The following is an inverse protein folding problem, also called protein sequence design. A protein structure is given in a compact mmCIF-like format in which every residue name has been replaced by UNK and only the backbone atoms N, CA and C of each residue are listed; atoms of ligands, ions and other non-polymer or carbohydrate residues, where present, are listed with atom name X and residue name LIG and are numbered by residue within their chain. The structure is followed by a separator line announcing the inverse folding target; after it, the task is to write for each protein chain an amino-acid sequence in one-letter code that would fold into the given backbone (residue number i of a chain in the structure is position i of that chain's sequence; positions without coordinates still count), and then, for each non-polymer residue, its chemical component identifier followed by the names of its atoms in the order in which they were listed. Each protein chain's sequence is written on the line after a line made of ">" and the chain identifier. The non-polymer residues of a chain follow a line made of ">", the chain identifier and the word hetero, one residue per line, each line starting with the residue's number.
data_IF_171252474262
#
_entry.id   IF_171252474262
#
_cell.length_a   1.000
_cell.length_b   1.000
_cell.length_c   1.000
_cell.angle_alpha   90.00
_cell.angle_beta   90.00
_cell.angle_gamma   90.00
#
_symmetry.space_group_name_H-M   'P 1'
#
loop_
_entity.id
_entity.type
_entity.pdbx_description
1 polymer ?
#
# COMPACT_ATOMS: atom_id res chain seq x y z
N UNK A 1 10.72 -14.90 20.55
CA UNK A 1 9.72 -13.38 19.79
C UNK A 1 8.55 -13.91 19.15
N UNK A 2 7.68 -13.29 19.34
CA UNK A 2 5.96 -13.41 18.47
C UNK A 2 6.38 -12.20 18.12
N UNK A 3 6.95 -12.09 16.44
CA UNK A 3 7.24 -10.85 15.62
C UNK A 3 5.32 -10.52 15.15
N UNK A 4 4.46 -10.21 16.18
CA UNK A 4 3.45 -9.17 15.28
C UNK A 4 3.82 -8.17 15.33
N UNK A 5 4.19 -7.93 14.49
CA UNK A 5 5.39 -6.13 14.80
C UNK A 5 3.70 -5.04 13.88
N UNK A 6 3.90 -4.21 14.05
CA UNK A 6 3.37 -3.12 13.77
C UNK A 6 4.15 -2.62 12.22
N UNK A 7 5.37 -3.39 12.05
CA UNK A 7 5.94 -3.16 10.80
C UNK A 7 5.93 -4.88 10.03
N UNK A 8 5.57 -4.65 8.93
CA UNK A 8 5.94 -5.84 8.20
C UNK A 8 7.47 -6.46 7.87
N UNK A 9 8.07 -7.03 9.01
CA UNK A 9 9.18 -7.37 8.58
C UNK A 9 9.65 -8.89 8.69
N UNK A 10 9.58 -9.59 7.49
CA UNK A 10 9.22 -11.05 7.40
C UNK A 10 11.19 -11.28 6.90
N UNK A 11 11.20 -12.55 7.40
CA UNK A 11 12.60 -12.71 7.21
C UNK A 11 12.39 -13.70 5.99
N UNK A 12 13.20 -13.62 5.06
CA UNK A 12 12.91 -14.49 3.92
C UNK A 12 13.33 -15.69 3.74
N UNK A 13 12.09 -16.23 2.96
CA UNK A 13 12.46 -17.83 2.71
C UNK A 13 13.67 -18.09 1.85
N UNK A 14 14.23 -19.56 2.08
CA UNK A 14 15.39 -19.69 1.65
C UNK A 14 14.76 -20.36 0.32
N UNK A 15 14.22 -20.75 -0.33
CA UNK A 15 13.82 -20.55 -1.84
C UNK A 15 13.87 -18.63 -2.26
N UNK A 16 13.15 -18.06 -1.80
CA UNK A 16 13.32 -16.63 -2.14
C UNK A 16 14.56 -16.07 -2.01
N UNK A 17 15.70 -16.45 -1.22
CA UNK A 17 16.73 -16.36 -1.18
C UNK A 17 17.70 -17.15 -2.61
N UNK A 18 17.73 -18.39 -2.11
CA UNK A 18 18.14 -19.40 -3.40
C UNK A 18 17.42 -18.37 -5.18
N UNK A 19 16.49 -18.15 -5.21
CA UNK A 19 15.86 -17.19 -6.79
C UNK A 19 16.50 -16.08 -6.60
N UNK A 20 16.84 -15.09 -5.95
CA UNK A 20 17.91 -14.28 -5.75
C UNK A 20 19.44 -14.43 -6.18
N UNK A 21 19.97 -15.31 -5.64
CA UNK A 21 21.15 -15.71 -5.59
C UNK A 21 21.68 -16.35 -7.36
N UNK A 22 20.35 -17.03 -7.71
CA UNK A 22 20.10 -17.55 -8.98
C UNK A 22 20.12 -16.81 -10.31
N UNK A 23 19.65 -15.37 -9.99
CA UNK A 23 18.84 -14.61 -11.21
C UNK A 23 20.21 -14.14 -11.93
N UNK A 24 19.57 -14.54 -13.09
CA UNK A 24 20.41 -13.14 -14.46
C UNK A 24 20.18 -11.74 -14.46
N UNK A 25 21.28 -11.42 -13.99
CA UNK A 25 21.56 -9.91 -13.76
C UNK A 25 22.08 -9.13 -14.86
N UNK A 26 22.02 -7.36 -15.07
CA UNK A 26 22.38 -7.04 -15.87
C UNK A 26 22.90 -5.31 -15.24
N UNK A 27 22.88 -4.53 -16.07
CA UNK A 27 22.97 -2.98 -15.70
C UNK A 27 21.36 -2.65 -16.05
N UNK A 28 20.23 -2.92 -15.24
CA UNK A 28 18.82 -1.82 -15.13
C UNK A 28 19.06 -0.20 -15.81
N UNK A 29 19.70 0.46 -15.52
CA UNK A 29 19.85 1.79 -16.10
C UNK A 29 20.04 1.70 -17.50
N UNK A 30 20.41 0.41 -18.42
CA UNK A 30 21.00 0.53 -20.04
C UNK A 30 19.54 -0.41 -19.80
N UNK A 31 18.86 -1.08 -19.35
CA UNK A 31 17.27 -1.96 -19.19
C UNK A 31 18.43 -3.13 -19.83
N UNK A 32 19.32 -3.49 -19.41
CA UNK A 32 20.09 -4.51 -19.65
C UNK A 32 20.06 -6.23 -18.82
N UNK A 33 19.08 -5.88 -17.48
CA UNK A 33 18.76 -6.56 -16.87
C UNK A 33 17.71 -6.91 -16.45
N UNK A 34 17.55 -8.55 -17.04
CA UNK A 34 16.48 -9.62 -17.80
C UNK A 34 15.66 -9.72 -16.48
N UNK A 35 16.18 -9.84 -15.74
CA UNK A 35 15.42 -10.52 -14.45
C UNK A 35 14.59 -9.33 -13.71
N UNK A 36 14.85 -7.78 -13.73
CA UNK A 36 14.19 -6.75 -13.84
C UNK A 36 13.00 -6.79 -14.69
N UNK A 37 13.45 -6.63 -16.39
CA UNK A 37 12.52 -6.66 -17.25
C UNK A 37 11.41 -8.12 -17.23
N UNK A 38 11.94 -8.90 -16.65
CA UNK A 38 10.86 -10.29 -16.49
C UNK A 38 10.00 -9.61 -15.38
N UNK A 39 10.25 -9.21 -14.25
CA UNK A 39 9.42 -8.72 -12.81
C UNK A 39 8.48 -7.40 -14.27
N UNK A 40 8.69 -6.50 -14.32
CA UNK A 40 8.14 -5.24 -14.98
C UNK A 40 7.05 -5.92 -15.87
N UNK A 41 7.30 -7.03 -17.23
CA UNK A 41 6.52 -7.77 -18.38
C UNK A 41 5.77 -8.07 -17.21
N UNK A 42 5.89 -9.10 -16.34
CA UNK A 42 4.37 -10.01 -15.64
C UNK A 42 3.89 -9.06 -14.48
N UNK A 43 4.24 -7.93 -14.06
CA UNK A 43 3.77 -7.62 -12.94
C UNK A 43 2.42 -6.69 -14.34
N UNK A 44 2.96 -5.90 -15.36
CA UNK A 44 2.26 -5.39 -16.57
C UNK A 44 0.75 -6.54 -16.20
N UNK A 45 1.36 -7.65 -17.52
CA UNK A 45 0.69 -8.67 -17.57
C UNK A 45 -0.48 -9.26 -16.59
N UNK A 46 -0.15 -9.01 -15.30
CA UNK A 46 -1.05 -9.04 -14.64
C UNK A 46 -2.36 -8.63 -14.01
N UNK A 47 -1.85 -6.94 -14.40
CA UNK A 47 -2.82 -6.24 -14.39
C UNK A 47 -3.66 -5.91 -15.97
N UNK A 48 -3.03 -6.35 -17.12
CA UNK A 48 -3.30 -6.20 -17.77
C UNK A 48 -2.83 -4.42 -18.60
N UNK A 49 -1.92 -3.75 -17.98
CA UNK A 49 -1.27 -3.06 -18.23
C UNK A 49 -0.46 -3.04 -19.28
N UNK A 50 0.05 -1.78 -20.21
CA UNK A 50 0.78 -1.98 -21.07
C UNK A 50 2.79 -2.18 -20.61
N UNK A 51 2.84 -1.69 -19.82
CA UNK A 51 4.49 -1.77 -19.39
C UNK A 51 4.30 -1.53 -17.45
N UNK A 52 5.41 -1.72 -17.39
CA UNK A 52 5.75 -1.70 -15.75
C UNK A 52 7.32 -0.85 -15.10
N UNK A 53 7.49 -0.41 -14.33
CA UNK A 53 9.04 -0.24 -13.52
C UNK A 53 9.32 0.01 -12.44
N UNK A 54 9.94 -1.12 -12.20
CA UNK A 54 11.08 -1.60 -11.04
C UNK A 54 11.66 -0.60 -10.49
N UNK A 55 10.92 0.09 -8.23
CA UNK A 55 11.76 1.14 -8.19
C UNK A 55 11.97 0.15 -6.73
N UNK A 56 12.80 1.50 -6.08
CA UNK A 56 13.22 0.47 -4.50
C UNK A 56 12.04 0.74 -3.58
N UNK A 57 11.14 1.29 -3.66
CA UNK A 57 10.28 1.86 -2.89
C UNK A 57 8.37 1.86 -3.23
N UNK A 58 7.62 2.21 -2.76
CA UNK A 58 6.27 2.48 -3.14
C UNK A 58 6.00 4.17 -2.83
N UNK A 59 6.79 4.51 -2.29
CA UNK A 59 6.87 6.70 -2.10
C UNK A 59 7.74 6.57 -3.17
N UNK A 60 8.52 6.02 -3.72
CA UNK A 60 9.04 6.39 -4.90
C UNK A 60 8.55 6.21 -6.45
N UNK A 61 7.74 5.15 -6.25
CA UNK A 61 6.54 4.73 -7.49
C UNK A 61 4.99 5.98 -7.22
N UNK A 62 4.64 6.25 -6.43
CA UNK A 62 3.71 7.28 -5.93
C UNK A 62 4.31 8.79 -6.48
N UNK A 63 5.50 8.83 -6.54
CA UNK A 63 5.79 10.31 -6.03
C UNK A 63 6.26 10.34 -7.72
N UNK A 64 6.90 9.40 -8.43
CA UNK A 64 7.11 9.42 -9.77
C UNK A 64 5.42 9.67 -10.57
N UNK A 65 4.51 8.62 -10.30
CA UNK A 65 2.92 8.84 -10.89
C UNK A 65 2.48 10.26 -10.73
N UNK A 66 2.30 11.37 -9.62
CA UNK A 66 2.25 12.30 -9.67
C UNK A 66 2.94 12.81 -10.44
N UNK A 67 4.29 13.26 -10.00
CA UNK A 67 5.32 14.53 -11.29
C UNK A 67 5.40 13.81 -12.44
N UNK A 68 4.96 12.67 -13.27
CA UNK A 68 4.60 12.33 -14.36
C UNK A 68 2.85 13.04 -14.59
N UNK A 69 2.01 12.54 -14.14
CA UNK A 69 0.68 13.54 -14.26
C UNK A 69 0.71 14.16 -14.55
N UNK A 70 1.01 15.16 -13.48
CA UNK A 70 0.80 16.62 -13.25
C UNK A 70 1.59 17.30 -13.24
N UNK A 71 1.35 18.71 -13.49
CA UNK A 71 2.19 19.73 -13.70
C UNK A 71 2.54 20.83 -11.93
N UNK A 72 4.11 21.09 -11.97
CA UNK A 72 3.87 22.13 -11.02
C UNK A 72 2.89 22.97 -11.06
N UNK A 73 1.85 23.17 -10.20
CA UNK A 73 1.07 24.25 -9.63
C UNK A 73 -0.17 24.06 -10.11
N UNK A 74 -0.41 22.69 -10.88
CA UNK A 74 -1.52 21.59 -10.55
C UNK A 74 -2.00 21.17 -9.59
N UNK A 75 -2.89 20.77 -8.98
CA UNK A 75 -3.88 19.82 -8.11
C UNK A 75 -4.32 18.45 -8.27
N UNK A 76 -3.94 17.62 -7.00
CA UNK A 76 -4.34 16.47 -6.75
C UNK A 76 -5.02 16.41 -5.31
N UNK A 77 -6.61 15.64 -5.97
CA UNK A 77 -7.54 15.29 -4.85
C UNK A 77 -7.52 13.94 -4.40
N UNK A 78 -6.92 13.65 -3.03
CA UNK A 78 -7.08 12.42 -2.37
C UNK A 78 -7.80 12.46 -1.17
N UNK A 79 -7.60 11.45 -0.22
CA UNK A 79 -8.13 11.48 1.32
C UNK A 79 -6.92 11.86 2.12
N UNK A 80 -7.29 13.14 3.29
CA UNK A 80 -6.59 13.42 4.03
C UNK A 80 -5.33 11.87 4.79
N UNK A 81 -6.05 11.39 4.84
CA UNK A 81 -5.12 9.61 5.30
C UNK A 81 -4.41 9.03 4.33
N UNK A 82 -4.63 9.72 3.20
CA UNK A 82 -3.56 9.16 2.24
C UNK A 82 -2.18 8.97 2.30
N UNK A 83 -1.61 7.68 2.01
CA UNK A 83 -0.14 7.62 2.48
C UNK A 83 0.60 8.32 2.01
N UNK A 84 0.24 9.14 0.33
CA UNK A 84 0.72 10.12 -0.36
C UNK A 84 0.71 11.10 0.18
N UNK A 85 0.19 11.09 0.90
CA UNK A 85 -0.15 13.31 1.75
C UNK A 85 0.67 12.81 2.83
N UNK A 86 -0.13 11.68 3.71
CA UNK A 86 0.55 11.65 5.45
C UNK A 86 1.82 10.98 5.64
N UNK A 87 2.55 10.50 5.14
CA UNK A 87 3.82 9.58 5.45
C UNK A 87 4.75 9.53 4.03
N UNK A 88 4.70 10.40 3.32
CA UNK A 88 5.84 10.88 2.17
C UNK A 88 6.60 12.08 2.10
N UNK A 89 6.46 12.61 3.48
CA UNK A 89 7.41 13.90 3.70
C UNK A 89 6.94 15.28 2.90
N UNK A 90 5.64 15.32 2.56
CA UNK A 90 5.23 16.09 1.72
C UNK A 90 6.25 16.14 0.18
N UNK A 91 6.36 15.10 -0.07
CA UNK A 91 6.61 14.81 -1.45
C UNK A 91 6.18 15.37 -2.21
N UNK A 92 4.42 15.37 -2.76
CA UNK A 92 3.80 15.55 -4.00
C UNK A 92 3.82 17.41 -3.95
N UNK A 93 4.50 18.26 -2.72
CA UNK A 93 4.91 19.78 -3.44
C UNK A 93 6.42 19.29 -3.17
N UNK A 94 7.28 19.25 -2.63
CA UNK A 94 8.76 19.10 -2.80
C UNK A 94 9.40 18.54 -4.22
N UNK A 95 8.91 17.32 -4.60
CA UNK A 95 8.83 16.71 -5.87
C UNK A 95 8.40 17.16 -7.02
N UNK A 96 7.20 17.38 -6.74
CA UNK A 96 6.20 17.45 -8.24
C UNK A 96 5.84 19.03 -8.19
N UNK A 97 5.63 19.99 -6.96
CA UNK A 97 4.99 20.94 -7.28
C UNK A 97 3.67 21.31 -7.06
N UNK A 98 3.25 20.37 -6.26
CA UNK A 98 1.14 20.17 -6.76
C UNK A 98 0.73 20.59 -5.46
N UNK A 99 -0.64 21.51 -5.52
CA UNK A 99 -1.61 21.62 -4.88
C UNK A 99 -2.04 20.67 -4.52
N UNK A 100 -2.67 20.30 -3.04
CA UNK A 100 -3.63 18.87 -2.84
C UNK A 100 -4.79 19.49 -2.24
N UNK A 101 -5.65 18.92 -2.58
CA UNK A 101 -6.96 19.01 -2.33
C UNK A 101 -7.70 17.68 -1.68
N UNK A 102 -7.83 17.77 -0.31
CA UNK A 102 -7.99 16.98 1.17
C UNK A 102 -9.17 16.74 1.54
N UNK A 103 -9.78 15.34 0.95
CA UNK A 103 -11.21 14.53 1.08
C UNK A 103 -11.60 14.54 2.67
N UNK A 104 -12.37 14.57 3.28
CA UNK A 104 -12.60 12.86 4.31
C UNK A 104 -13.97 11.99 3.67
N UNK A 105 -13.33 11.24 4.32
CA UNK A 105 -14.75 9.99 3.90
C UNK A 105 -14.75 8.70 5.01
N UNK A 106 -14.94 8.36 5.01
CA UNK A 106 -15.23 7.01 5.99
C UNK A 106 -13.71 5.83 5.98
N UNK A 107 -13.39 5.86 7.29
CA UNK A 107 -12.25 5.02 6.86
C UNK A 107 -11.34 4.98 5.92
N UNK A 108 -11.20 6.38 5.32
CA UNK A 108 -9.51 6.88 4.59
C UNK A 108 -10.56 6.92 3.06
N UNK A 109 -11.90 6.23 2.56
CA UNK A 109 -12.25 6.62 1.27
C UNK A 109 -13.11 7.39 0.94
N UNK A 110 -12.84 8.17 0.02
CA UNK A 110 -13.64 9.17 -0.76
C UNK A 110 -14.74 8.71 -1.90
N UNK A 111 -15.54 9.17 -2.19
CA UNK A 111 -16.30 8.90 -3.16
C UNK A 111 -16.58 9.59 -4.46
N UNK A 112 -17.00 9.40 -5.44
CA UNK A 112 -17.28 10.00 -6.41
C UNK A 112 -18.03 11.02 -6.48
N UNK A 113 -19.10 11.45 -5.64
CA UNK A 113 -19.25 12.81 -5.82
C UNK A 113 -18.72 13.39 -5.07
N UNK A 114 -17.36 13.14 -3.90
CA UNK A 114 -16.69 14.05 -3.21
C UNK A 114 -16.10 14.52 -4.40
N UNK A 115 -15.22 13.63 -4.95
CA UNK A 115 -14.28 13.95 -6.67
C UNK A 115 -15.09 14.96 -7.10
N UNK A 116 -16.12 14.77 -8.17
CA UNK A 116 -17.10 15.76 -8.44
C UNK A 116 -17.19 16.98 -8.37
N UNK A 117 -17.73 17.22 -6.93
CA UNK A 117 -17.60 17.96 -6.16
C UNK A 117 -16.82 19.42 -5.87
N UNK A 118 -15.49 18.91 -5.67
CA UNK A 118 -14.03 19.65 -5.73
C UNK A 118 -13.39 19.73 -6.83
N UNK A 119 -13.98 19.27 -8.12
CA UNK A 119 -12.94 19.31 -9.24
C UNK A 119 -13.44 21.25 -9.51
N UNK A 120 -11.91 21.63 -9.78
CA UNK A 120 -12.01 23.05 -9.81
C UNK A 120 -12.60 23.48 -11.14
N UNK A 121 -13.03 24.51 -11.35
CA UNK A 121 -13.41 25.22 -12.54
C UNK A 121 -12.47 25.60 -13.33
N UNK A 122 -12.30 25.65 -14.68
CA UNK A 122 -11.88 26.32 -15.07
C UNK A 122 -11.50 27.98 -15.13
N UNK A 123 -10.81 28.56 -14.15
CA UNK A 123 -10.64 29.75 -13.55
C UNK A 123 -9.60 30.40 -13.03
N UNK A 124 -9.16 31.07 -13.39
CA UNK A 124 -7.19 31.74 -13.37
C UNK A 124 -7.45 31.63 -11.32
N UNK A 125 -7.96 31.95 -10.75
CA UNK A 125 -7.74 32.12 -9.25
C UNK A 125 -7.60 30.70 -8.50
N UNK A 126 -7.81 29.30 -9.57
CA UNK A 126 -7.77 28.09 -8.76
C UNK A 126 -6.53 27.51 -9.66
N UNK A 127 -5.79 26.70 -8.64
CA UNK A 127 -5.28 25.60 -9.55
C UNK A 127 -5.95 24.55 -10.51
N UNK A 128 -5.37 24.45 -11.53
CA UNK A 128 -6.21 22.94 -12.62
C UNK A 128 -6.39 21.72 -11.85
N UNK A 129 -7.24 21.28 -11.44
CA UNK A 129 -6.98 19.71 -10.67
C UNK A 129 -6.86 18.89 -11.68
N UNK A 130 -5.82 18.19 -11.37
CA UNK A 130 -5.05 17.35 -12.63
C UNK A 130 -5.03 15.56 -12.49
N UNK A 131 -5.16 15.53 -11.60
CA UNK A 131 -5.09 13.68 -10.81
C UNK A 131 -6.10 13.26 -9.55
N UNK A 132 -6.47 12.64 -9.72
CA UNK A 132 -7.25 12.09 -8.71
C UNK A 132 -6.31 10.40 -8.09
N UNK A 133 -6.18 10.43 -6.75
CA UNK A 133 -5.43 9.39 -6.02
C UNK A 133 -6.02 8.37 -5.20
N UNK A 134 -6.45 7.66 -5.32
CA UNK A 134 -7.04 6.90 -3.96
C UNK A 134 -5.88 5.35 -3.56
N UNK A 135 -5.94 4.77 -1.90
CA UNK A 135 -5.47 4.42 -1.70
C UNK A 135 -5.71 2.79 -1.42
N UNK A 136 -5.69 1.35 -1.84
CA UNK A 136 -6.73 0.29 -1.33
C UNK A 136 -5.34 -0.22 -1.52
N UNK A 137 -5.65 -1.48 0.09
CA UNK A 137 -6.23 -0.85 1.08
C UNK A 137 -6.01 -0.05 1.92
N UNK A 138 -7.07 0.79 2.73
CA UNK A 138 -6.56 2.13 3.24
C UNK A 138 -5.98 1.95 4.40
N UNK A 139 -4.60 2.01 4.89
CA UNK A 139 -3.76 2.35 5.63
C UNK A 139 -4.37 2.50 7.03
N UNK A 140 -4.43 3.49 7.00
CA UNK A 140 -4.89 4.38 8.22
C UNK A 140 -6.68 3.69 8.58
N UNK A 141 -7.50 3.48 7.48
CA UNK A 141 -8.49 3.03 8.02
C UNK A 141 -8.85 1.52 8.36
N UNK A 142 -7.19 0.87 8.83
CA UNK A 142 -7.44 -0.09 9.33
C UNK A 142 -7.84 -1.71 8.10
N UNK A 143 -7.13 -1.09 7.05
CA UNK A 143 -7.00 -1.90 5.66
C UNK A 143 -8.53 -1.57 5.05
N UNK A 144 -9.76 -1.02 5.44
CA UNK A 144 -10.55 -0.79 4.14
C UNK A 144 -10.04 -0.94 3.62
N UNK A 145 -11.59 -1.15 2.68
CA UNK A 145 -10.98 -2.36 1.25
C UNK A 145 -12.56 -1.65 0.29
N UNK A 146 -12.28 -0.57 -0.81
CA UNK A 146 -12.73 -0.41 -1.90
C UNK A 146 -13.65 -1.40 -3.00
N UNK A 147 -15.03 -1.30 -3.03
CA UNK A 147 -15.58 -2.40 -3.62
C UNK A 147 -15.26 -1.52 -5.37
N UNK A 148 -15.07 -2.71 -6.04
CA UNK A 148 -14.95 -2.18 -7.68
C UNK A 148 -16.00 -0.90 -8.03
N UNK A 149 -17.07 -1.17 -7.71
CA UNK A 149 -18.31 -0.34 -7.95
C UNK A 149 -17.68 1.52 -7.64
N UNK A 150 -16.92 1.68 -6.22
CA UNK A 150 -16.75 2.66 -5.97
C UNK A 150 -15.77 2.97 -6.61
N UNK A 151 -14.84 2.17 -7.20
CA UNK A 151 -13.37 2.54 -7.57
C UNK A 151 -13.37 3.14 -9.14
N UNK A 152 -14.46 2.07 -9.72
CA UNK A 152 -15.13 2.52 -11.45
C UNK A 152 -15.77 3.67 -11.57
N UNK A 153 -17.07 3.96 -10.48
CA UNK A 153 -17.91 5.39 -10.52
C UNK A 153 -16.66 6.35 -10.26
N UNK A 154 -15.51 6.68 -9.34
CA UNK A 154 -14.40 7.15 -9.26
C UNK A 154 -13.80 7.45 -10.71
N UNK A 155 -13.75 6.72 -10.84
CA UNK A 155 -12.53 6.83 -12.74
C UNK A 155 -13.92 7.01 -13.53
N UNK A 156 -14.78 6.76 -13.81
CA UNK A 156 -15.56 7.32 -14.63
C UNK A 156 -15.86 8.91 -14.40
N UNK A 157 -15.89 9.35 -13.38
CA UNK A 157 -15.65 11.27 -13.17
C UNK A 157 -14.24 11.61 -13.49
N UNK A 158 -13.33 10.86 -12.92
CA UNK A 158 -11.71 11.07 -13.76
C UNK A 158 -12.10 11.29 -15.07
N UNK A 159 -12.42 10.27 -15.62
CA UNK A 159 -12.42 10.15 -17.48
C UNK A 159 -13.21 11.33 -18.18
N UNK A 160 -14.30 11.48 -17.77
CA UNK A 160 -15.32 12.15 -17.75
C UNK A 160 -15.13 13.78 -17.38
N UNK A 161 -13.56 14.45 -17.00
CA UNK A 161 -13.37 15.51 -16.87
C UNK A 161 -11.50 15.28 -17.36
N UNK A 162 -11.32 14.27 -17.62
CA UNK A 162 -9.82 14.53 -18.14
C UNK A 162 -8.38 14.36 -16.98
N UNK A 163 -8.93 14.00 -15.64
CA UNK A 163 -7.84 13.62 -15.05
C UNK A 163 -7.60 12.20 -14.69
N UNK A 164 -6.41 12.70 -14.06
CA UNK A 164 -5.53 10.89 -14.60
C UNK A 164 -6.03 10.01 -13.17
N UNK A 165 -6.23 9.16 -12.75
CA UNK A 165 -6.33 8.10 -11.85
C UNK A 165 -5.43 7.60 -11.44
N UNK A 166 -4.67 7.61 -10.10
CA UNK A 166 -4.16 6.83 -9.97
C UNK A 166 -3.90 5.53 -8.62
N UNK A 167 -3.56 4.48 -8.32
CA UNK A 167 -3.90 3.76 -7.61
C UNK A 167 -2.56 3.67 -6.44
N UNK A 168 -2.82 4.10 -5.72
CA UNK A 168 -1.41 3.32 -3.89
C UNK A 168 -2.11 2.01 -3.83
N UNK A 169 -1.72 1.07 -4.72
CA UNK A 169 -2.03 -0.46 -4.53
C UNK A 169 -0.81 -1.03 -3.46
N UNK A 170 -0.28 -0.28 -2.62
CA UNK A 170 0.91 -0.65 -1.77
C UNK A 170 0.15 -2.08 -1.20
N UNK A 171 -1.09 -2.44 -1.14
CA UNK A 171 -1.78 -3.82 -0.44
C UNK A 171 -2.42 -4.24 -1.57
N UNK A 172 -2.83 -3.56 -2.76
CA UNK A 172 -3.92 -4.00 -3.63
C UNK A 172 -3.83 -5.74 -4.04
N UNK A 173 -3.46 -6.53 -3.44
CA UNK A 173 -3.83 -7.92 -3.50
C UNK A 173 -4.43 -8.31 -2.09
N UNK A 174 -4.46 -7.97 -1.09
CA UNK A 174 -5.07 -7.76 0.12
C UNK A 174 -6.34 -7.74 -0.17
N UNK A 175 -6.44 -6.48 -1.11
CA UNK A 175 -7.90 -5.85 -1.39
C UNK A 175 -8.77 -6.64 -2.75
N UNK A 176 -8.11 -7.01 -3.23
CA UNK A 176 -8.56 -8.64 -4.50
C UNK A 176 -8.39 -9.92 -3.64
N UNK A 177 -7.90 -10.18 -2.53
CA UNK A 177 -8.39 -11.37 -1.96
C UNK A 177 -9.73 -11.26 -1.35
N UNK A 178 -9.75 -10.14 -0.88
CA UNK A 178 -11.33 -9.80 -0.54
C UNK A 178 -12.56 -9.68 -1.42
N UNK A 179 -12.23 -9.16 -2.30
CA UNK A 179 -12.88 -8.19 -3.57
C UNK A 179 -13.76 -9.88 -4.28
N UNK A 180 -12.60 -10.57 -4.41
CA UNK A 180 -12.52 -11.66 -5.58
C UNK A 180 -12.52 -10.88 -7.04
N UNK A 181 -12.20 -9.78 -7.24
CA UNK A 181 -11.31 -8.77 -8.23
C UNK A 181 -10.32 -9.48 -8.83
N UNK A 182 -10.91 -9.73 -10.31
CA UNK A 182 -9.69 -9.81 -10.78
C UNK A 182 -8.75 -8.67 -10.78
N UNK A 183 -7.34 -9.09 -11.24
CA UNK A 183 -5.67 -8.07 -11.63
C UNK A 183 -6.31 -7.46 -12.30
N UNK A 184 -6.69 -8.02 -13.40
CA UNK A 184 -7.19 -7.61 -14.98
C UNK A 184 -8.14 -6.64 -15.08
N UNK A 185 -9.33 -6.63 -14.01
CA UNK A 185 -10.40 -5.63 -13.82
C UNK A 185 -10.21 -4.40 -12.75
N UNK A 186 -9.10 -4.58 -11.92
CA UNK A 186 -8.81 -3.36 -11.54
C UNK A 186 -7.83 -2.70 -12.16
N UNK A 187 -6.83 -3.13 -12.84
CA UNK A 187 -5.86 -2.48 -13.85
C UNK A 187 -6.63 -1.54 -14.61
N UNK A 188 -7.70 -2.32 -15.63
CA UNK A 188 -8.65 -1.46 -16.28
C UNK A 188 -9.39 -0.05 -15.64
N UNK A 189 -9.16 0.34 -14.45
CA UNK A 189 -9.87 1.28 -14.45
C UNK A 189 -8.80 2.20 -13.91
N UNK A 190 -7.37 2.36 -13.74
CA UNK A 190 -6.68 3.56 -13.72
C UNK A 190 -5.53 3.71 -14.78
N UNK A 191 -5.24 4.75 -14.87
CA UNK A 191 -4.42 4.94 -15.59
C UNK A 191 -2.39 4.86 -14.99
N UNK A 192 -2.37 4.97 -13.83
CA UNK A 192 -1.10 4.05 -13.07
C UNK A 192 -1.75 3.61 -11.98
N UNK A 193 -0.86 2.39 -11.41
CA UNK A 193 -0.55 1.37 -10.31
C UNK A 193 0.12 1.50 -9.52
N UNK A 194 0.72 1.71 -8.22
CA UNK A 194 2.17 1.37 -7.64
C UNK A 194 1.53 0.16 -6.69
N UNK A 195 2.40 -0.60 -7.11
CA UNK A 195 2.00 -2.20 -6.28
C UNK A 195 3.58 -2.25 -5.47
N UNK A 196 3.46 -2.43 -4.16
CA UNK A 196 4.42 -3.05 -3.34
C UNK A 196 4.48 -4.07 -3.44
N UNK A 197 6.17 -5.21 -3.63
CA UNK A 197 6.43 -6.17 -3.16
C UNK A 197 6.72 -6.56 -1.72
N UNK A 198 7.41 -5.07 -1.06
CA UNK A 198 8.17 -5.38 0.33
C UNK A 198 6.63 -5.54 1.98
N UNK A 199 5.80 -5.83 1.51
CA UNK A 199 4.44 -5.87 2.42
C UNK A 199 4.22 -6.96 2.59
N UNK A 200 2.71 -7.46 2.61
CA UNK A 200 2.36 -8.73 2.31
C UNK A 200 2.68 -9.81 1.50
N UNK A 201 3.74 -9.01 0.55
CA UNK A 201 4.32 -10.20 -0.14
C UNK A 201 5.58 -10.94 0.20
N UNK A 202 5.96 -10.42 1.27
CA UNK A 202 7.53 -10.57 1.67
C UNK A 202 8.63 -10.46 1.01
N UNK A 203 8.44 -9.50 0.12
CA UNK A 203 9.97 -9.11 -0.88
C UNK A 203 10.70 -8.27 0.38
N UNK A 204 11.81 -8.40 -0.11
CA UNK A 204 12.95 -7.67 0.73
C UNK A 204 13.00 -6.11 1.02
N UNK A 205 12.63 -5.72 -0.40
CA UNK A 205 12.44 -4.62 -1.06
C UNK A 205 11.88 -4.46 -2.34
N UNK A 206 11.36 -2.85 -2.40
CA UNK A 206 10.30 -2.48 -4.04
C UNK A 206 9.10 -2.63 -4.18
N UNK A 207 8.93 -2.03 -5.12
CA UNK A 207 7.62 -1.59 -5.87
C UNK A 207 7.61 -1.67 -7.27
N UNK A 208 6.52 -2.07 -7.72
CA UNK A 208 6.38 -1.91 -9.38
C UNK A 208 5.04 -0.80 -9.74
N UNK A 209 5.40 0.11 -10.46
CA UNK A 209 4.67 1.12 -10.85
C UNK A 209 4.43 0.63 -12.50
N UNK A 210 2.80 0.63 -12.53
CA UNK A 210 2.24 0.51 -14.02
C UNK A 210 2.04 1.29 -14.31
N UNK A 211 1.45 1.35 -16.30
CA UNK A 211 0.75 1.66 -17.05
C UNK A 211 1.07 2.23 -18.29
N UNK A 212 0.86 2.99 -19.10
CA UNK A 212 0.95 2.60 -20.67
C UNK A 212 2.48 3.04 -21.06
N UNK A 213 2.81 3.06 -21.84
CA UNK A 213 4.37 2.94 -22.52
C UNK A 213 4.96 4.51 -22.47
N UNK A 214 3.81 5.37 -22.72
CA UNK A 214 4.38 6.79 -22.66
C UNK A 214 4.64 7.27 -21.63
N UNK A 215 3.82 6.96 -20.49
CA UNK A 215 3.80 6.57 -19.21
C UNK A 215 5.19 6.69 -18.66
N UNK A 216 4.96 5.23 -18.93
CA UNK A 216 6.75 4.26 -18.13
C UNK A 216 7.60 4.98 -18.98
N UNK A 217 7.96 4.82 -20.18
CA UNK A 217 9.03 6.07 -20.56
C UNK A 217 9.14 7.65 -20.18
N UNK A 218 8.38 7.85 -19.53
CA UNK A 218 8.89 9.33 -18.71
C UNK A 218 9.06 9.26 -16.84
N UNK A 219 7.86 7.93 -16.79
CA UNK A 219 8.38 7.57 -15.18
C UNK A 219 9.74 7.01 -15.24
N UNK A 220 10.42 6.41 -15.95
CA UNK A 220 12.12 5.98 -15.85
C UNK A 220 13.06 7.33 -15.61
N UNK A 221 12.82 8.03 -16.11
CA UNK A 221 13.97 9.38 -16.54
C UNK A 221 13.54 10.21 -14.71
N UNK A 222 12.04 10.34 -14.21
CA UNK A 222 11.96 10.06 -13.09
C UNK A 222 12.24 9.88 -11.95
N UNK A 223 12.60 8.53 -12.27
CA UNK A 223 12.82 7.42 -11.11
C UNK A 223 14.23 7.86 -11.36
N UNK A 224 15.16 7.70 -12.24
CA UNK A 224 16.88 8.53 -12.35
C UNK A 224 17.10 9.69 -11.45
N UNK A 225 16.13 10.69 -11.81
CA UNK A 225 16.71 11.89 -10.96
C UNK A 225 15.77 11.57 -9.35
N UNK A 226 15.10 10.88 -8.90
CA UNK A 226 14.72 10.63 -7.71
C UNK A 226 15.88 9.58 -6.98
N UNK A 227 16.91 8.92 -7.62
CA UNK A 227 18.39 8.17 -7.66
C UNK A 227 17.57 6.99 -7.43
N UNK A 228 16.51 6.44 -7.92
CA UNK A 228 15.91 5.30 -7.64
C UNK A 228 16.89 4.47 -9.63
N UNK A 229 17.68 4.48 -9.76
CA UNK A 229 18.36 3.49 -11.12
C UNK A 229 19.06 3.04 -10.16
N UNK A 230 18.75 1.23 -10.03
CA UNK A 230 19.97 0.79 -9.43
C UNK A 230 20.42 -0.18 -10.53
N UNK A 231 21.81 -0.80 -10.71
CA UNK A 231 22.77 -1.56 -11.62
C UNK A 231 22.07 -2.89 -11.84
N UNK A 232 22.72 -3.57 -10.72
CA UNK A 232 22.09 -5.09 -10.68
C UNK A 232 20.97 -5.56 -9.81
N UNK A 233 19.80 -5.00 -9.80
CA UNK A 233 18.63 -4.67 -9.73
C UNK A 233 17.73 -6.46 -9.71
N UNK A 234 18.37 -6.99 -10.91
CA UNK A 234 17.68 -8.75 -10.71
C UNK A 234 17.56 -9.33 -9.72
N UNK A 235 18.54 -9.30 -9.19
CA UNK A 235 18.91 -10.01 -7.42
C UNK A 235 17.42 -9.55 -6.57
N UNK A 236 17.06 -8.61 -6.58
CA UNK A 236 16.04 -7.72 -5.87
C UNK A 236 14.42 -7.50 -6.51
N UNK A 237 14.69 -7.78 -7.99
CA UNK A 237 13.64 -8.23 -8.90
C UNK A 237 12.97 -9.75 -8.89
N UNK A 238 14.21 -10.75 -8.85
CA UNK A 238 13.86 -12.17 -8.32
C UNK A 238 13.18 -12.36 -7.16
N UNK A 239 12.96 -11.54 -6.17
CA UNK A 239 12.66 -11.89 -4.83
C UNK A 239 11.27 -11.38 -5.47
N UNK A 240 11.03 -10.36 -5.78
CA UNK A 240 9.67 -10.05 -5.95
C UNK A 240 9.03 -10.77 -7.13
N UNK A 241 9.44 -11.44 -8.15
CA UNK A 241 8.79 -12.64 -8.76
C UNK A 241 8.19 -13.53 -7.99
N UNK A 242 9.59 -14.29 -7.17
CA UNK A 242 9.12 -14.96 -6.59
C UNK A 242 7.87 -15.31 -5.04
N UNK A 243 7.79 -13.51 -4.78
CA UNK A 243 6.66 -13.00 -4.27
C UNK A 243 5.58 -13.19 -4.84
N UNK A 244 5.06 -12.79 -6.29
CA UNK A 244 4.31 -13.04 -7.06
C UNK A 244 3.44 -14.26 -6.90
N UNK A 245 4.53 -15.50 -7.31
CA UNK A 245 4.21 -16.65 -7.83
C UNK A 245 3.79 -17.20 -6.31
N UNK A 246 4.25 -17.44 -5.41
CA UNK A 246 4.12 -17.97 -4.06
C UNK A 246 3.55 -17.50 -3.09
N UNK A 247 3.41 -15.99 -2.85
CA UNK A 247 2.76 -15.26 -1.71
C UNK A 247 1.59 -14.99 -1.59
N UNK A 248 0.56 -14.44 -3.45
CA UNK A 248 -0.44 -13.45 -2.87
C UNK A 248 -1.91 -14.70 -2.71
N UNK A 249 -2.00 -16.05 -2.87
CA UNK A 249 -2.72 -16.94 -2.35
C UNK A 249 -2.74 -16.76 -0.94
N UNK A 250 -1.78 -17.23 -0.40
CA UNK A 250 -1.56 -17.08 1.19
C UNK A 250 -2.16 -15.77 2.06
N UNK A 251 -2.38 -14.67 1.26
CA UNK A 251 -2.90 -13.42 1.97
C UNK A 251 -4.44 -13.64 2.72
N UNK A 252 -4.70 -14.65 2.60
CA UNK A 252 -6.44 -14.80 2.77
C UNK A 252 -6.15 -15.45 4.11
N UNK A 253 -5.38 -16.17 4.45
CA UNK A 253 -4.54 -16.26 5.96
C UNK A 253 -3.98 -15.78 6.80
N UNK A 254 -3.66 -14.52 6.28
CA UNK A 254 -3.01 -13.19 7.17
C UNK A 254 -4.35 -12.44 7.25
N UNK A 255 -5.65 -12.45 6.53
CA UNK A 255 -6.81 -11.83 6.67
C UNK A 255 -7.50 -12.89 7.62
N UNK A 256 -7.50 -14.14 7.92
CA UNK A 256 -8.45 -14.85 9.01
C UNK A 256 -7.75 -14.63 10.29
N UNK A 257 -6.07 -14.40 10.31
CA UNK A 257 -5.35 -14.43 11.64
C UNK A 257 -5.40 -13.01 11.95
N UNK A 258 -5.34 -12.08 11.34
CA UNK A 258 -6.00 -10.40 11.76
C UNK A 258 -7.36 -10.95 12.33
N UNK A 259 -8.70 -10.79 11.70
CA UNK A 259 -9.93 -11.35 12.05
C UNK A 259 -10.22 -11.86 13.38
N UNK A 260 -9.07 -13.26 14.01
CA UNK A 260 -9.30 -14.08 15.42
C UNK A 260 -9.00 -12.99 16.49
N UNK A 261 -7.69 -12.01 15.85
CA UNK A 261 -7.10 -11.03 16.87
C UNK A 261 -7.98 -10.24 17.10
N UNK A 262 -9.17 -9.19 16.36
CA UNK A 262 -9.83 -8.74 16.24
C UNK A 262 -11.02 -8.79 17.06
N UNK A 263 -11.45 -10.45 17.17
CA UNK A 263 -12.55 -11.29 17.82
C UNK A 263 -12.22 -10.97 19.44
N UNK A 264 -10.73 -11.42 19.22
CA UNK A 264 -10.46 -11.49 20.95
C UNK A 264 -9.93 -10.34 21.67
N UNK A 265 -9.39 -9.20 20.85
CA UNK A 265 -9.88 -7.55 21.52
C UNK A 265 -11.23 -7.29 21.55
N UNK A 266 -11.88 -7.54 21.21
CA UNK A 266 -13.49 -7.07 21.38
C UNK A 266 -14.04 -7.24 22.57
N UNK A 267 -13.29 -8.93 23.24
CA UNK A 267 -14.30 -9.07 24.28
C UNK A 267 -12.86 -8.32 25.56
N UNK A 268 -12.10 -7.72 25.06
CA UNK A 268 -11.33 -6.97 26.29
C UNK A 268 -11.73 -5.67 26.88
N UNK A 269 -11.99 -5.58 28.65
CA UNK A 269 -12.46 -4.60 29.15
C UNK A 269 -11.41 -3.39 28.54
N UNK A 270 -10.66 -3.39 28.20
CA UNK A 270 -9.44 -2.01 28.35
C UNK A 270 -9.50 -1.87 26.69
N UNK A 271 -10.13 -2.38 25.92
CA UNK A 271 -10.72 -2.19 24.89
C UNK A 271 -11.70 -1.43 24.51
N UNK A 272 -11.46 0.17 24.16
CA UNK A 272 -12.80 0.53 23.75
C UNK A 272 -13.96 0.58 22.30
N UNK A 273 -12.85 -0.07 21.24
CA UNK A 273 -13.35 -0.20 19.79
C UNK A 273 -12.39 -0.90 19.06
N UNK A 274 -12.73 -1.97 18.51
CA UNK A 274 -12.28 -2.28 17.61
C UNK A 274 -12.46 -2.04 15.83
N UNK A 275 -11.86 -1.33 14.73
CA UNK A 275 -12.36 -0.98 14.14
C UNK A 275 -12.65 -1.96 13.10
N UNK A 276 -13.33 -2.10 11.97
CA UNK A 276 -13.40 -3.14 11.13
C UNK A 276 -12.65 -3.96 10.58
N UNK A 277 -12.42 -5.31 10.51
CA UNK A 277 -11.04 -6.05 10.37
C UNK A 277 -11.18 -6.65 8.77
N UNK A 278 -10.89 -6.03 7.72
CA UNK A 278 -11.12 -6.26 6.51
C UNK A 278 -10.35 -7.20 5.72
N UNK A 279 -8.50 -7.42 6.47
CA UNK A 279 -7.47 -7.50 5.88
C UNK A 279 -6.79 -7.79 6.98
N UNK A 280 -5.43 -7.39 6.72
CA UNK A 280 -4.48 -8.10 7.50
C UNK A 280 -4.22 -7.03 8.54
N UNK A 281 -4.63 -6.08 8.54
CA UNK A 281 -4.55 -4.87 9.48
C UNK A 281 -5.91 -4.95 10.81
N UNK A 282 -5.14 -4.99 12.04
CA UNK A 282 -5.90 -4.44 12.96
C UNK A 282 -5.86 -3.47 13.85
N UNK A 283 -6.81 -2.47 14.14
CA UNK A 283 -7.23 -1.40 14.73
C UNK A 283 -7.92 -1.44 15.61
N UNK A 284 -7.26 -0.97 16.75
CA UNK A 284 -8.16 -1.09 18.17
C UNK A 284 -7.89 0.10 19.30
N UNK A 285 -8.83 1.04 19.61
CA UNK A 285 -8.71 1.80 20.28
C UNK A 285 -8.94 1.67 21.74
N UNK A 286 -7.82 1.77 22.86
CA UNK A 286 -7.74 1.99 24.49
C UNK A 286 -8.80 3.06 24.96
N UNK A 287 -9.39 2.15 25.86
CA UNK A 287 -10.14 3.13 27.44
C UNK A 287 -8.96 4.18 27.97
N UNK A 288 -9.79 5.21 27.97
CA UNK A 288 -9.07 6.18 29.02
C UNK A 288 -8.91 5.61 30.85
N UNK A 289 -7.94 6.08 31.57
CA UNK A 289 -7.04 6.66 31.47
C UNK A 289 -5.88 6.01 30.37
N UNK A 290 -5.79 4.99 29.66
CA UNK A 290 -5.03 3.84 28.85
C UNK A 290 -4.70 4.95 27.57
N UNK A 291 -3.36 4.50 27.42
CA UNK A 291 -2.83 5.45 26.30
C UNK A 291 -2.34 4.22 25.26
N UNK A 292 -1.98 4.18 23.80
CA UNK A 292 -1.45 3.37 22.74
C UNK A 292 -0.05 3.01 23.46
N UNK A 293 0.53 3.74 24.06
CA UNK A 293 2.23 4.10 24.28
C UNK A 293 2.35 2.84 25.64
N UNK A 294 1.18 3.00 26.23
CA UNK A 294 0.98 2.11 27.56
C UNK A 294 1.17 1.27 27.52
N UNK A 295 0.20 0.57 26.16
CA UNK A 295 -0.67 -0.78 25.97
C UNK A 295 0.27 -1.46 25.04
N UNK A 296 0.86 -1.04 23.99
CA UNK A 296 2.47 -1.21 23.06
C UNK A 296 3.34 -1.54 23.95
N UNK A 297 3.79 -0.56 25.12
CA UNK A 297 4.81 -1.45 25.82
C UNK A 297 4.97 -2.54 26.79
N UNK A 298 3.29 -2.65 26.84
CA UNK A 298 3.44 -3.86 28.11
C UNK A 298 3.29 -5.23 26.91
N UNK A 299 2.77 -5.07 25.63
CA UNK A 299 3.04 -5.64 24.45
C UNK A 299 4.04 -6.43 23.88
N UNK A 300 4.98 -5.45 24.08
CA UNK A 300 6.57 -5.88 23.88
C UNK A 300 6.99 -6.08 25.10
N UNK A 301 7.02 -5.98 25.96
CA UNK A 301 7.66 -6.58 27.36
C UNK A 301 6.79 -8.00 27.38
N UNK A 302 6.00 -8.84 27.09
CA UNK A 302 5.24 -9.82 26.13
C UNK A 302 6.03 -10.25 24.99
N UNK A 303 6.90 -10.09 24.09
CA UNK A 303 7.11 -10.46 22.99
C UNK A 303 6.37 -9.88 21.96
N UNK A 304 5.21 -9.27 22.00
CA UNK A 304 4.19 -8.85 20.84
C UNK A 304 4.40 -7.65 20.53
N UNK A 305 5.21 -7.07 19.46
CA UNK A 305 5.68 -5.95 18.32
C UNK A 305 3.81 -5.06 17.89
N UNK A 306 3.43 -3.63 18.73
CA UNK A 306 2.29 -3.24 18.18
C UNK A 306 3.17 -1.60 17.76
N UNK A 307 2.55 -1.20 17.41
CA UNK A 307 2.37 0.74 16.79
C UNK A 307 1.18 1.33 17.45
N UNK A 308 1.11 2.44 18.02
CA UNK A 308 0.53 3.66 18.39
C UNK A 308 0.60 4.22 17.20
N UNK A 309 -0.71 4.79 16.70
CA UNK A 309 -0.81 5.38 15.91
C UNK A 309 -1.00 6.62 15.98
N UNK A 310 -1.82 7.18 17.15
CA UNK A 310 -2.41 7.89 17.86
C UNK A 310 -2.60 7.85 19.31
N UNK A 311 -2.80 8.68 20.37
CA UNK A 311 -3.09 8.68 21.80
C UNK A 311 -3.52 7.47 22.43
N UNK A 312 -4.67 6.81 21.25
CA UNK A 312 -5.11 5.67 21.66
C UNK A 312 -5.52 4.77 20.95
N UNK A 313 -4.77 4.53 19.83
CA UNK A 313 -5.21 3.83 18.97
C UNK A 313 -3.66 2.92 18.39
N UNK A 314 -3.91 1.55 18.47
CA UNK A 314 -2.83 0.30 18.51
C UNK A 314 -3.32 -0.14 17.26
N UNK A 315 -2.18 -0.18 16.09
CA UNK A 315 -2.39 -1.24 15.51
C UNK A 315 -1.61 -2.39 15.25
N UNK A 316 -1.86 -3.33 14.94
CA UNK A 316 -1.47 -4.71 14.32
C UNK A 316 -1.54 -5.41 13.14
N UNK A 317 -0.66 -6.12 12.68
CA UNK A 317 -0.30 -6.61 11.36
C UNK A 317 0.17 -7.60 11.10
N UNK A 318 -0.97 -8.76 10.76
CA UNK A 318 -0.60 -10.24 10.48
C UNK A 318 0.22 -10.47 9.24
N UNK A 319 1.06 -11.37 8.77
CA UNK A 319 2.35 -11.03 7.96
C UNK A 319 2.68 -12.56 7.80
N UNK A 320 3.32 -12.84 6.85
CA UNK A 320 4.19 -14.14 6.50
C UNK A 320 4.24 -15.51 7.73
N UNK A 321 5.23 -14.52 8.89
CA UNK A 321 5.76 -14.51 9.19
C UNK A 321 5.20 -15.39 10.88
N UNK A 322 3.90 -14.76 10.99
CA UNK A 322 3.12 -14.58 11.31
C UNK A 322 2.11 -15.90 11.29
N UNK A 323 2.43 -17.04 12.42
CA UNK A 323 2.10 -18.59 12.80
C UNK A 323 0.89 -18.20 13.71
N UNK A 324 0.04 -19.54 13.53
CA UNK A 324 -0.69 -20.00 13.97
C UNK A 324 -0.44 -20.26 15.32
N UNK A 325 0.69 -20.98 15.81
CA UNK A 325 1.13 -20.61 17.46
C UNK A 325 1.35 -19.31 18.17
N UNK A 326 1.76 -18.57 16.95
CA UNK A 326 2.12 -17.23 17.16
C UNK A 326 0.67 -16.66 17.83
N UNK A 327 -0.40 -17.02 16.76
CA UNK A 327 -1.70 -15.93 16.92
C UNK A 327 -2.06 -16.47 18.36
N UNK A 328 -2.35 -17.86 18.61
CA UNK A 328 -2.76 -18.43 19.86
C UNK A 328 -2.21 -17.51 20.83
N UNK A 329 -0.84 -17.91 21.15
CA UNK A 329 0.18 -17.17 22.66
C UNK A 329 -0.17 -15.66 22.17
N UNK A 330 -0.58 -14.92 21.02
CA UNK A 330 -0.65 -13.20 21.00
C UNK A 330 -2.24 -13.24 21.65
N UNK A 331 -3.07 -14.07 21.65
CA UNK A 331 -4.10 -13.94 21.85
C UNK A 331 -4.47 -14.39 23.85
N UNK A 332 -3.55 -14.99 24.12
CA UNK A 332 -3.47 -15.93 25.93
C UNK A 332 -2.83 -14.35 26.09
N UNK A 333 -1.68 -13.60 25.53
CA UNK A 333 -1.31 -12.62 26.28
C UNK A 333 -2.02 -11.89 26.39
N UNK A 334 -2.32 -11.04 25.31
CA UNK A 334 -3.75 -9.94 25.73
C UNK A 334 -4.78 -9.81 26.49
N UNK A 335 -5.03 -11.38 26.59
CA UNK A 335 -6.18 -11.78 27.78
C UNK A 335 -6.00 -12.05 29.03
N UNK A 336 -4.19 -11.72 29.16
CA UNK A 336 -3.83 -11.87 30.55
C UNK A 336 -3.33 -10.66 31.06
N UNK A 337 -3.37 -9.52 30.02
CA UNK A 337 -2.76 -8.22 30.18
C UNK A 337 -3.42 -7.32 31.37
N UNK A 338 -3.22 -6.81 32.37
CA UNK A 338 -3.59 -6.37 33.22
C UNK A 338 -3.60 -4.54 33.26
N UNK A 339 -4.36 -3.19 33.18
CA UNK A 339 -4.15 -2.33 34.00
C UNK A 339 -4.45 -1.62 34.80
#
# INVERSE_FOLDING_TARGET
>A
LTDVTGVQTCALPICMLEAMFSAPVGDDVFGEDPTVAALEAKTAALFGMEAGLFCPSGTMTNQIAARVHARPGEEVILHKLSHVYYYEAGGLMSNSGLSVCLLEGDRGMITAKDVADHINPDDLHRPRTAMVEVENTMNKGGGAVYSNQELAAIGEVCRNNGLKYHLDGARIFNALAVTGQSTRECGALFDSISICLSKGLGAPVGSVLLGDHEFIRRARRVRKVFGGGMRQAGYLAAAGIYALDHHVERLKEDHRRARQLGEALQQLQWVSEVLPVDTNIVIFKVKEPLTALMVTGKLAEEGVLAIGFDRQSVRLVTHLDFTENMLDQTIDIIRQLRF
#
